data_IF_424926619609
#
_entry.id   IF_424926619609
#
_cell.length_a   1.000
_cell.length_b   1.000
_cell.length_c   1.000
_cell.angle_alpha   90.00
_cell.angle_beta   90.00
_cell.angle_gamma   90.00
#
_symmetry.space_group_name_H-M   'P 1'
#
loop_
_entity.id
_entity.type
_entity.pdbx_description
1 polymer ?
#
# COMPACT_ATOMS: atom_id res chain seq x y z
N UNK A 1 13.45 1.97 -13.07
CA UNK A 1 12.93 2.41 -12.23
C UNK A 1 12.12 3.65 -12.14
N UNK A 2 12.18 4.49 -13.55
CA UNK A 2 11.46 5.85 -13.76
C UNK A 2 10.19 6.03 -14.10
N UNK A 3 9.70 5.26 -14.63
CA UNK A 3 8.48 4.90 -15.82
C UNK A 3 7.44 4.37 -14.88
N UNK A 4 7.56 3.95 -13.42
CA UNK A 4 6.66 3.32 -12.80
C UNK A 4 6.34 3.99 -11.36
N UNK A 5 7.04 5.21 -11.14
CA UNK A 5 6.90 6.67 -11.03
C UNK A 5 5.95 7.69 -11.44
N UNK A 6 6.01 7.76 -12.77
CA UNK A 6 5.21 8.74 -13.62
C UNK A 6 4.13 8.39 -13.77
N UNK A 7 3.54 7.04 -13.65
CA UNK A 7 2.57 6.34 -14.13
C UNK A 7 1.17 6.90 -12.41
N UNK A 8 2.14 6.27 -11.55
CA UNK A 8 1.81 6.79 -9.92
C UNK A 8 1.60 8.60 -9.79
N UNK A 9 2.39 9.13 -10.24
CA UNK A 9 2.54 10.71 -10.16
C UNK A 9 0.77 11.41 -11.16
N UNK A 10 0.82 10.71 -12.15
CA UNK A 10 -0.39 10.98 -13.47
C UNK A 10 -1.65 10.48 -12.64
N UNK A 11 -1.69 9.64 -11.98
CA UNK A 11 -3.36 9.41 -11.60
C UNK A 11 -3.34 9.45 -10.20
N UNK A 12 -2.54 9.29 -9.62
CA UNK A 12 -2.04 10.50 -7.80
C UNK A 12 -2.64 12.12 -8.08
N UNK A 13 -1.92 12.54 -8.80
CA UNK A 13 -2.23 14.01 -9.17
C UNK A 13 -4.05 14.52 -8.83
N UNK A 14 -4.69 13.86 -9.84
CA UNK A 14 -6.00 14.36 -9.80
C UNK A 14 -6.83 13.78 -8.22
N UNK A 15 -6.90 12.82 -7.61
CA UNK A 15 -7.22 12.72 -6.41
C UNK A 15 -6.09 13.35 -5.18
N UNK A 16 -5.33 13.94 -5.48
CA UNK A 16 -4.79 14.48 -3.99
C UNK A 16 -5.83 15.98 -3.86
N UNK A 17 -6.00 16.48 -4.87
CA UNK A 17 -7.28 17.25 -4.63
C UNK A 17 -8.54 17.12 -4.01
N UNK A 18 -8.82 16.10 -4.37
CA UNK A 18 -10.44 15.84 -3.51
C UNK A 18 -10.01 15.43 -1.98
N UNK A 19 -9.04 14.79 -2.09
CA UNK A 19 -8.03 14.42 -0.65
C UNK A 19 -8.27 15.54 0.33
N UNK A 20 -7.42 16.90 -0.55
CA UNK A 20 -7.14 17.85 0.29
C UNK A 20 -8.36 19.17 0.77
N UNK A 21 -9.43 18.80 -0.46
CA UNK A 21 -10.82 19.72 -0.10
C UNK A 21 -11.85 19.01 0.86
N UNK A 22 -11.25 17.55 1.42
CA UNK A 22 -12.56 17.06 2.52
C UNK A 22 -12.15 16.85 3.43
N UNK A 23 -11.06 17.78 3.70
CA UNK A 23 -10.33 16.95 5.12
C UNK A 23 -11.05 17.79 6.59
N UNK A 24 -11.75 16.72 6.98
CA UNK A 24 -12.23 16.77 8.08
C UNK A 24 -13.93 17.13 8.15
N UNK A 25 -14.55 16.22 6.44
CA UNK A 25 -16.10 16.02 6.14
C UNK A 25 -16.16 14.64 5.81
N UNK A 26 -15.41 14.06 6.01
CA UNK A 26 -15.19 12.56 5.94
C UNK A 26 -16.17 11.42 6.19
N UNK A 27 -17.26 12.15 7.28
CA UNK A 27 -18.32 11.61 8.16
C UNK A 27 -19.52 11.84 7.78
N UNK A 28 -19.80 13.00 6.68
CA UNK A 28 -21.24 12.89 6.51
C UNK A 28 -22.15 12.47 5.19
N UNK A 29 -21.92 13.04 4.36
CA UNK A 29 -22.04 12.87 3.36
C UNK A 29 -21.40 12.49 1.63
N UNK A 30 -20.01 11.76 2.00
CA UNK A 30 -19.98 11.32 0.61
C UNK A 30 -18.91 9.80 0.60
N UNK A 31 -19.32 9.32 1.63
CA UNK A 31 -18.99 7.83 2.51
C UNK A 31 -18.69 7.10 1.08
N UNK A 32 -19.20 7.00 -0.12
CA UNK A 32 -19.05 6.16 -1.00
C UNK A 32 -17.89 6.53 -1.96
N UNK A 33 -17.69 7.68 -2.47
CA UNK A 33 -16.63 8.21 -3.24
C UNK A 33 -15.16 7.99 -2.66
N UNK A 34 -15.60 8.58 -1.23
CA UNK A 34 -14.00 8.24 -0.39
C UNK A 34 -13.60 7.04 -0.16
N UNK A 35 -14.41 6.05 0.43
CA UNK A 35 -14.06 4.37 0.25
C UNK A 35 -13.51 3.98 -1.15
N UNK A 36 -14.26 4.26 -2.73
CA UNK A 36 -13.81 3.86 -3.25
C UNK A 36 -12.31 4.43 -3.83
N UNK A 37 -11.89 5.71 -3.27
CA UNK A 37 -10.48 6.00 -3.76
C UNK A 37 -9.67 5.50 -2.67
N UNK A 38 -10.31 5.56 -1.35
CA UNK A 38 -9.55 5.00 -0.51
C UNK A 38 -8.84 3.22 -1.42
N UNK A 39 -9.78 2.27 -1.23
CA UNK A 39 -9.82 1.37 -1.90
C UNK A 39 -8.87 1.45 -3.39
N UNK A 40 -8.90 2.14 -4.28
CA UNK A 40 -8.34 2.28 -5.33
C UNK A 40 -6.61 2.69 -5.19
N UNK A 41 -6.50 3.58 -3.90
CA UNK A 41 -5.03 3.60 -3.69
C UNK A 41 -4.73 2.99 -3.09
N UNK A 42 -4.73 2.17 -2.33
CA UNK A 42 -4.36 0.99 -1.25
C UNK A 42 -3.76 0.05 -2.36
N UNK A 43 -4.93 -0.64 -3.54
CA UNK A 43 -4.69 -1.17 -4.80
C UNK A 43 -3.60 -1.45 -5.80
N UNK A 44 -3.64 -0.11 -5.74
CA UNK A 44 -2.55 0.37 -7.12
C UNK A 44 -1.31 0.48 -6.11
N UNK A 45 -1.24 0.83 -4.94
CA UNK A 45 0.34 0.92 -4.21
C UNK A 45 0.37 -0.35 -3.79
N UNK A 46 -0.14 -1.59 -3.23
CA UNK A 46 -0.06 -2.62 -2.89
C UNK A 46 0.15 -3.49 -3.69
N UNK A 47 -0.60 -3.62 -4.96
CA UNK A 47 -0.62 -4.48 -5.94
C UNK A 47 -0.41 -4.58 -7.45
N UNK A 48 -0.16 -3.01 -7.75
CA UNK A 48 0.30 -2.00 -8.86
C UNK A 48 1.88 -2.77 -9.61
N UNK A 49 1.84 -2.13 -10.98
CA UNK A 49 3.18 -2.90 -11.46
C UNK A 49 4.46 -3.03 -11.31
N UNK A 50 4.69 -2.64 -9.87
CA UNK A 50 5.99 -2.89 -9.15
C UNK A 50 5.46 -3.79 -7.85
N UNK A 51 4.36 -4.29 -7.80
CA UNK A 51 3.88 -5.38 -6.64
C UNK A 51 4.64 -5.79 -5.06
N UNK A 52 5.17 -4.89 -4.60
CA UNK A 52 6.04 -5.04 -3.07
C UNK A 52 5.03 -5.47 -2.17
N UNK A 53 4.13 -6.24 -2.72
CA UNK A 53 3.11 -6.94 -1.36
C UNK A 53 3.67 -6.01 0.78
N UNK A 54 3.94 -4.78 0.50
CA UNK A 54 4.28 -3.92 1.29
C UNK A 54 3.43 -4.12 2.35
N UNK A 55 3.55 -4.63 4.19
CA UNK A 55 3.20 -4.82 5.18
C UNK A 55 2.13 -2.86 5.59
N UNK A 56 1.29 -3.45 5.78
CA UNK A 56 -0.05 -2.44 5.98
C UNK A 56 1.00 -0.95 6.70
N UNK A 57 1.85 -0.68 7.65
CA UNK A 57 2.67 -0.03 8.50
C UNK A 57 3.36 0.95 6.90
N UNK A 58 4.37 0.28 6.25
CA UNK A 58 5.05 0.27 5.06
C UNK A 58 4.23 1.39 4.09
N UNK A 59 2.77 0.82 3.58
CA UNK A 59 1.61 0.95 2.75
C UNK A 59 1.06 2.53 3.16
N UNK A 60 0.85 2.29 5.20
CA UNK A 60 0.21 3.88 4.89
C UNK A 60 1.39 4.86 4.71
N UNK A 61 2.75 4.96 5.18
CA UNK A 61 3.61 5.04 5.09
C UNK A 61 4.12 5.98 3.75
N UNK A 62 4.04 5.02 2.70
CA UNK A 62 4.41 5.16 1.28
C UNK A 62 3.55 6.20 0.64
N UNK A 63 2.17 6.12 1.27
CA UNK A 63 0.67 6.66 0.70
C UNK A 63 0.88 7.97 1.46
N UNK A 64 1.34 8.40 2.61
CA UNK A 64 1.58 9.53 2.58
C UNK A 64 2.53 10.16 2.39
N UNK A 65 3.63 9.44 2.38
CA UNK A 65 4.99 10.17 1.45
C UNK A 65 4.60 10.79 -0.09
N UNK A 66 3.46 10.00 -0.65
CA UNK A 66 2.96 10.27 -1.63
C UNK A 66 1.51 11.69 -1.70
N UNK A 67 1.97 11.98 -0.76
CA UNK A 67 0.68 13.05 -0.52
C UNK A 67 -0.53 13.19 -0.10
N UNK A 68 -1.06 12.06 -0.11
CA UNK A 68 -2.15 11.24 0.88
C UNK A 68 -2.58 11.37 2.09
N UNK A 69 -3.45 12.06 2.37
CA UNK A 69 -3.96 11.88 4.03
C UNK A 69 -5.51 11.56 3.84
N UNK A 70 -5.60 10.68 5.19
CA UNK A 70 -7.33 10.44 5.44
C UNK A 70 -7.11 9.89 7.29
N UNK A 71 -7.64 10.08 8.20
CA UNK A 71 -7.23 9.86 9.50
C UNK A 71 -7.08 8.38 9.85
N UNK A 72 -8.10 7.63 8.69
CA UNK A 72 -7.97 5.94 9.07
C UNK A 72 -6.82 5.58 8.45
N UNK A 73 -6.26 5.84 7.63
CA UNK A 73 -5.06 5.62 6.60
C UNK A 73 -4.51 4.37 7.51
N UNK A 74 -3.32 4.12 8.49
CA UNK A 74 -3.41 2.85 9.17
C UNK A 74 -3.97 2.07 9.11
N UNK A 75 -5.38 2.19 9.62
CA UNK A 75 -6.03 0.69 10.10
C UNK A 75 -6.50 0.93 8.54
N UNK A 76 -7.19 1.46 7.33
CA UNK A 76 -7.34 0.56 6.22
C UNK A 76 -6.39 0.00 5.38
N UNK A 77 -4.81 0.46 5.63
CA UNK A 77 -4.09 -0.20 5.01
C UNK A 77 -3.90 -1.27 5.96
N UNK A 78 -3.57 -1.52 7.10
CA UNK A 78 -3.42 -2.93 7.90
C UNK A 78 -4.96 -3.67 7.34
N UNK A 79 -5.76 -3.24 7.35
CA UNK A 79 -7.30 -4.16 7.22
C UNK A 79 -7.15 -4.65 5.63
N UNK A 80 -6.37 -3.83 4.58
CA UNK A 80 -6.56 -4.12 3.10
C UNK A 80 -5.26 -5.18 3.23
N UNK A 81 -4.32 -4.95 3.60
CA UNK A 81 -3.20 -6.24 3.25
C UNK A 81 -3.46 -7.11 4.27
N UNK A 82 -3.94 -7.28 5.29
CA UNK A 82 -4.91 -8.42 5.86
C UNK A 82 -6.21 -9.22 4.65
N UNK A 83 -6.39 -8.55 3.92
CA UNK A 83 -7.59 -9.49 3.00
C UNK A 83 -6.58 -9.86 1.35
N UNK A 84 -5.70 -9.26 1.44
CA UNK A 84 -4.99 -10.16 0.66
C UNK A 84 -4.55 -11.03 0.61
N UNK A 85 -5.00 -12.01 -0.51
CA UNK A 85 -4.92 -13.62 -0.69
C UNK A 85 -3.73 -13.99 -0.95
N UNK A 86 -2.97 -13.05 -1.53
CA UNK A 86 -1.63 -13.25 -2.12
C UNK A 86 -0.78 -13.17 -0.50
N UNK A 87 -0.69 -12.37 -0.38
CA UNK A 87 0.11 -11.85 1.31
C UNK A 87 -0.45 -13.20 2.27
N UNK A 88 -2.08 -13.40 2.69
CA UNK A 88 -1.99 -14.31 3.28
C UNK A 88 -1.31 -15.82 3.12
N UNK A 89 -1.16 -16.19 1.81
CA UNK A 89 -0.47 -17.16 1.23
C UNK A 89 0.81 -17.28 1.87
N UNK A 90 1.64 -16.16 1.62
CA UNK A 90 2.85 -16.03 2.46
C UNK A 90 3.28 -16.01 3.59
N UNK A 91 2.30 -15.52 4.20
CA UNK A 91 2.34 -15.17 5.61
C UNK A 91 2.49 -16.19 6.45
N UNK A 92 1.52 -17.78 6.05
CA UNK A 92 1.66 -18.76 6.40
C UNK A 92 3.11 -19.92 6.48
N UNK A 93 3.47 -19.57 5.50
CA UNK A 93 5.10 -20.45 5.10
C UNK A 93 5.84 -19.94 6.53
N UNK A 94 5.71 -21.33 7.52
CA UNK A 94 6.90 -20.66 8.59
C UNK A 94 8.03 -20.82 8.13
N UNK A 95 8.67 -19.83 8.30
CA UNK A 95 10.25 -19.01 8.45
C UNK A 95 10.91 -20.35 8.46
N UNK A 96 11.18 -21.26 7.74
CA UNK A 96 12.27 -22.11 8.21
C UNK A 96 13.81 -21.71 8.30
N UNK A 97 14.09 -22.07 9.23
CA UNK A 97 15.51 -21.62 9.53
C UNK A 97 16.72 -21.40 8.48
N UNK A 98 17.17 -20.16 7.68
CA UNK A 98 18.06 -20.03 6.76
C UNK A 98 19.11 -21.76 7.00
N UNK A 99 18.49 -22.48 6.28
CA UNK A 99 20.35 -23.84 6.23
C UNK A 99 21.23 -23.15 6.51
N UNK A 100 22.25 -23.65 6.94
CA UNK A 100 23.88 -22.86 7.58
C UNK A 100 24.14 -22.75 6.20
N UNK A 101 24.63 -22.04 5.32
CA UNK A 101 25.28 -22.44 3.99
C UNK A 101 27.09 -22.28 4.36
N UNK A 102 27.21 -23.40 4.03
CA UNK A 102 28.48 -24.51 4.31
C UNK A 102 29.61 -22.90 3.40
N UNK A 103 30.49 -22.24 3.53
CA UNK A 103 31.49 -21.96 2.90
C UNK A 103 32.49 -22.58 2.08
N UNK A 104 32.37 -22.48 0.84
CA UNK A 104 33.08 -22.85 0.00
C UNK A 104 34.79 -22.39 -0.02
N UNK A 105 35.43 -23.38 0.50
CA UNK A 105 36.92 -22.65 0.73
C UNK A 105 37.60 -22.92 -0.07
N UNK A 106 37.83 -22.18 -1.27
CA UNK A 106 38.80 -21.91 -2.19
C UNK A 106 39.72 -22.49 -1.60
N UNK A 107 40.57 -23.32 -2.65
CA UNK A 107 42.08 -24.05 -2.53
C UNK A 107 43.24 -22.95 -2.78
#
# INVERSE_FOLDING_TARGET
MEQTTLALKSVTQKLRSYFQAHQGEYKANDERMARYLVRYILVELHEGVCDNHASGRTLAHRTHSLGYYWPTMRQDAENYVKRCDRCQRYTLIPRMPSKVLNPVTSP
#
